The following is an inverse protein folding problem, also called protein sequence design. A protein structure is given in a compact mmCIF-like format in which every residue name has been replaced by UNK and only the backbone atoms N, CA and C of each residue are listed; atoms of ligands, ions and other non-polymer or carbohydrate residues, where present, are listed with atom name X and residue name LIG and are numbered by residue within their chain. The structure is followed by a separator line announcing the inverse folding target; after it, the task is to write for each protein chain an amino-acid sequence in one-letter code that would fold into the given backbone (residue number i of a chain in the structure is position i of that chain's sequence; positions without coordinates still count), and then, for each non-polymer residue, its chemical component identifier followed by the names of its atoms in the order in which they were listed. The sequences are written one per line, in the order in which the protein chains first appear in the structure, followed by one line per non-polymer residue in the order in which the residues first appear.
data_IF_166814446129
#
_entry.id   IF_166814446129
#
_cell.length_a   1.000
_cell.length_b   1.000
_cell.length_c   1.000
_cell.angle_alpha   90.00
_cell.angle_beta   90.00
_cell.angle_gamma   90.00
#
_symmetry.space_group_name_H-M   'P 1'
#
loop_
_entity.id
_entity.type
_entity.pdbx_description
1 polymer ?
#
# COMPACT_ATOMS: atom_id res chain seq x y z
N UNK A 1 11.16 12.08 -16.21
CA UNK A 1 11.28 11.52 -15.38
C UNK A 1 12.22 11.95 -14.32
N UNK A 2 11.90 12.75 -12.82
CA UNK A 2 12.41 13.55 -12.33
C UNK A 2 12.85 13.19 -10.87
N UNK A 3 14.13 13.12 -10.58
CA UNK A 3 13.97 12.46 -8.93
C UNK A 3 14.86 13.50 -8.25
N UNK A 4 14.57 14.62 -7.57
CA UNK A 4 15.03 15.69 -6.86
C UNK A 4 15.21 15.75 -5.79
N UNK A 5 16.23 15.72 -4.86
CA UNK A 5 16.32 15.91 -3.55
C UNK A 5 15.44 17.45 -3.11
N UNK A 6 14.69 17.54 -2.08
CA UNK A 6 14.40 18.77 -1.70
C UNK A 6 14.45 18.81 -0.07
N UNK A 7 14.39 20.10 0.68
CA UNK A 7 14.05 20.09 1.65
C UNK A 7 13.35 20.35 2.24
N UNK A 8 12.77 19.28 3.17
CA UNK A 8 11.23 19.47 3.78
C UNK A 8 11.54 19.96 5.53
N UNK A 9 10.80 20.93 5.65
CA UNK A 9 10.74 21.74 7.03
C UNK A 9 9.72 21.44 7.63
N UNK A 10 9.17 20.08 7.48
CA UNK A 10 7.97 19.53 8.19
C UNK A 10 8.25 18.18 8.65
N UNK A 11 7.33 16.83 9.26
CA UNK A 11 7.56 15.81 9.71
C UNK A 11 7.04 14.75 8.11
N UNK A 12 6.76 14.10 8.10
CA UNK A 12 6.72 13.16 7.06
C UNK A 12 4.73 12.92 7.47
N UNK A 13 4.76 12.96 9.02
CA UNK A 13 3.42 12.68 9.34
C UNK A 13 2.19 13.99 9.15
N UNK A 14 2.63 14.77 9.35
CA UNK A 14 2.12 16.49 8.86
C UNK A 14 1.94 16.55 7.78
N UNK A 15 1.86 15.97 6.66
CA UNK A 15 2.34 16.24 5.06
C UNK A 15 1.00 15.14 4.77
N UNK A 16 1.41 13.64 5.45
CA UNK A 16 0.64 12.52 5.47
C UNK A 16 -0.99 12.80 5.67
N UNK A 17 -1.02 13.82 7.07
CA UNK A 17 -2.41 14.27 7.78
C UNK A 17 -3.16 15.63 6.89
N UNK A 18 -1.98 16.44 6.45
CA UNK A 18 -2.50 17.71 5.68
C UNK A 18 -3.78 16.34 4.58
N UNK A 19 -2.55 15.18 3.84
CA UNK A 19 -3.49 14.85 2.27
C UNK A 19 -4.45 13.63 2.80
N UNK A 20 -4.72 13.68 3.75
CA UNK A 20 -5.53 12.64 4.58
C UNK A 20 -7.18 12.24 3.61
N UNK A 21 -7.84 13.12 2.65
CA UNK A 21 -8.27 13.41 2.16
C UNK A 21 -8.24 13.38 0.59
N UNK A 22 -6.78 13.28 0.13
CA UNK A 22 -6.25 12.94 -0.86
C UNK A 22 -6.60 11.54 -1.58
N UNK A 23 -7.32 10.87 -2.75
CA UNK A 23 -7.93 9.97 -2.97
C UNK A 23 -6.56 9.10 -2.80
N UNK A 24 -7.18 7.57 -2.39
CA UNK A 24 -5.83 6.97 -2.06
C UNK A 24 -4.38 7.10 -2.12
N UNK A 25 -4.27 7.73 -0.46
CA UNK A 25 -3.36 7.93 0.23
C UNK A 25 -2.78 6.67 0.78
N UNK A 26 -1.60 6.42 0.21
CA UNK A 26 -0.36 5.35 1.09
C UNK A 26 0.86 6.14 1.64
N UNK A 27 0.93 5.55 3.19
CA UNK A 27 1.78 6.09 4.24
C UNK A 27 2.27 5.05 4.74
N UNK A 28 3.65 4.62 4.23
CA UNK A 28 4.49 3.57 4.63
C UNK A 28 5.54 4.52 5.73
N UNK A 29 5.22 4.37 7.05
CA UNK A 29 6.19 4.52 7.81
C UNK A 29 7.65 3.63 8.70
N UNK A 30 8.38 3.61 8.87
CA UNK A 30 9.24 2.90 9.28
C UNK A 30 9.87 3.42 10.77
N UNK A 31 9.42 3.26 12.05
CA UNK A 31 9.18 3.60 13.31
C UNK A 31 10.89 3.00 13.61
N UNK A 32 11.43 1.88 13.07
CA UNK A 32 12.51 1.70 13.68
C UNK A 32 13.70 2.44 13.28
N UNK A 33 14.72 2.51 14.10
CA UNK A 33 15.90 3.32 13.83
C UNK A 33 16.48 2.03 13.34
N UNK A 34 16.33 0.82 12.45
CA UNK A 34 17.40 0.37 11.31
C UNK A 34 17.78 0.71 10.19
N UNK A 35 19.18 1.04 10.33
CA UNK A 35 19.96 1.67 9.37
C UNK A 35 19.34 1.26 7.75
N UNK A 36 19.39 -0.72 8.01
CA UNK A 36 19.21 -1.02 6.76
C UNK A 36 17.59 -1.65 6.11
N UNK A 37 16.63 -0.92 7.37
CA UNK A 37 15.48 -1.55 6.93
C UNK A 37 14.65 -0.73 7.59
N UNK A 38 14.36 0.58 8.23
CA UNK A 38 13.58 1.56 8.39
C UNK A 38 14.55 2.71 7.97
N UNK A 39 15.20 3.20 6.89
CA UNK A 39 15.62 4.62 6.86
C UNK A 39 14.21 5.25 6.10
N UNK A 40 13.83 4.81 5.38
CA UNK A 40 12.66 5.83 4.10
C UNK A 40 11.28 5.69 4.87
N UNK A 41 10.60 6.54 4.58
CA UNK A 41 8.94 6.77 5.08
C UNK A 41 8.81 7.35 3.28
N UNK A 42 7.59 6.49 2.84
CA UNK A 42 6.82 6.58 1.77
C UNK A 42 5.65 7.28 1.78
N UNK A 43 5.22 8.26 0.99
CA UNK A 43 4.27 8.22 0.98
C UNK A 43 3.63 8.93 -0.19
N UNK A 44 2.49 8.36 -0.81
CA UNK A 44 1.63 8.93 -2.37
C UNK A 44 0.75 9.13 -2.36
N UNK A 45 0.08 9.38 -3.27
CA UNK A 45 -1.36 9.86 -3.40
C UNK A 45 -1.85 9.83 -4.47
N UNK A 46 -3.26 9.53 -5.13
CA UNK A 46 -3.86 9.50 -6.43
C UNK A 46 -3.41 8.90 -7.32
N UNK A 47 -3.15 7.53 -7.74
CA UNK A 47 -2.37 6.40 -8.27
C UNK A 47 -2.70 6.14 -9.67
N UNK A 48 -2.25 6.31 -10.31
CA UNK A 48 -2.38 6.01 -12.15
C UNK A 48 -3.15 5.29 -12.54
N UNK A 49 -3.46 3.91 -11.51
CA UNK A 49 -4.54 3.01 -11.70
C UNK A 49 -4.21 2.31 -10.57
N UNK A 50 -5.86 1.61 -10.63
CA UNK A 50 -6.28 0.76 -9.74
C UNK A 50 -6.59 -0.50 -9.86
N UNK A 51 -5.93 -1.44 -9.19
CA UNK A 51 -6.56 -2.68 -9.30
C UNK A 51 -7.17 -3.42 -7.99
N UNK A 52 -8.35 -3.82 -8.12
CA UNK A 52 -9.01 -4.82 -7.18
C UNK A 52 -8.97 -5.90 -7.92
N UNK A 53 -9.54 -7.42 -7.11
CA UNK A 53 -9.58 -8.52 -7.44
C UNK A 53 -10.79 -8.72 -6.32
N UNK A 54 -11.60 -9.82 -6.62
CA UNK A 54 -12.62 -11.10 -5.49
C UNK A 54 -12.67 -12.01 -6.90
N UNK A 55 -11.71 -13.47 -5.68
CA UNK A 55 -11.46 -14.48 -7.05
C UNK A 55 -10.85 -13.87 -8.14
N UNK A 56 -11.19 -14.52 -9.28
CA UNK A 56 -11.07 -14.14 -10.79
C UNK A 56 -11.22 -13.38 -11.22
N UNK A 57 -12.77 -12.18 -10.41
CA UNK A 57 -13.38 -10.98 -10.89
C UNK A 57 -12.44 -9.83 -10.67
N UNK A 58 -11.75 -9.11 -11.79
CA UNK A 58 -10.61 -8.10 -11.96
C UNK A 58 -11.40 -6.67 -11.78
N UNK A 59 -11.35 -5.93 -11.12
CA UNK A 59 -11.89 -4.19 -11.10
C UNK A 59 -10.37 -3.31 -11.41
N UNK A 60 -9.79 -2.87 -12.87
CA UNK A 60 -9.27 -2.07 -13.07
C UNK A 60 -9.73 -0.95 -13.32
N UNK A 61 -9.57 0.41 -12.86
CA UNK A 61 -9.78 1.63 -12.32
C UNK A 61 -8.92 2.92 -12.66
N UNK A 62 -8.83 3.77 -14.11
CA UNK A 62 -7.77 3.72 -14.72
C UNK A 62 -8.57 5.07 -14.86
N UNK A 63 -8.16 6.53 -14.92
CA UNK A 63 -8.44 7.67 -15.26
C UNK A 63 -10.09 7.94 -14.78
N UNK A 64 -10.85 7.48 -13.94
CA UNK A 64 -12.16 7.69 -13.37
C UNK A 64 -12.76 6.49 -13.93
N UNK A 65 -12.23 5.74 -15.10
CA UNK A 65 -13.05 4.28 -15.71
C UNK A 65 -12.83 3.28 -15.35
N UNK A 66 -13.85 2.63 -15.30
CA UNK A 66 -13.55 1.30 -14.38
C UNK A 66 -13.89 0.01 -15.59
N UNK A 67 -13.21 -0.45 -15.32
CA UNK A 67 -13.38 -2.09 -16.40
C UNK A 67 -12.84 -3.30 -15.59
N UNK A 68 -13.93 -4.19 -15.80
CA UNK A 68 -14.06 -5.63 -15.36
C UNK A 68 -12.81 -6.62 -16.36
N UNK A 69 -12.40 -7.41 -15.80
CA UNK A 69 -11.68 -8.40 -16.63
C UNK A 69 -11.30 -9.68 -15.51
N UNK A 70 -11.53 -10.93 -16.10
CA UNK A 70 -11.73 -12.27 -15.76
C UNK A 70 -10.45 -12.94 -15.83
N UNK A 71 -10.07 -13.49 -14.79
CA UNK A 71 -8.77 -14.42 -14.76
C UNK A 71 -7.63 -14.08 -13.35
N UNK A 72 -6.54 -14.82 -13.50
CA UNK A 72 -5.85 -14.76 -12.17
C UNK A 72 -4.98 -13.44 -12.39
N UNK A 73 -5.36 -12.86 -10.53
CA UNK A 73 -4.86 -11.52 -10.72
C UNK A 73 -3.19 -11.57 -10.56
N UNK A 74 -2.11 -12.45 -10.58
CA UNK A 74 -1.46 -12.05 -10.72
C UNK A 74 -0.81 -11.89 -11.98
N UNK A 75 -1.30 -12.84 -13.18
CA UNK A 75 -0.44 -12.36 -14.29
C UNK A 75 -1.32 -11.33 -14.81
N UNK A 76 -2.59 -10.97 -13.93
CA UNK A 76 -3.09 -9.30 -14.68
C UNK A 76 -2.38 -8.47 -14.21
N UNK A 77 -1.73 -8.59 -12.92
CA UNK A 77 -0.31 -7.98 -12.37
C UNK A 77 0.78 -7.70 -12.77
N UNK A 78 1.26 -9.16 -13.54
CA UNK A 78 2.13 -8.87 -14.38
C UNK A 78 2.27 -8.43 -15.65
N UNK A 79 1.03 -8.22 -15.95
CA UNK A 79 0.91 -7.23 -17.41
C UNK A 79 1.04 -6.15 -17.44
N UNK A 80 0.37 -5.56 -16.11
CA UNK A 80 0.44 -4.39 -15.77
C UNK A 80 1.90 -3.57 -15.60
N UNK A 81 2.85 -4.29 -14.70
CA UNK A 81 3.76 -4.09 -14.59
C UNK A 81 4.37 -4.22 -15.74
N UNK A 82 4.76 -4.82 -16.64
CA UNK A 82 5.21 -4.73 -17.88
C UNK A 82 5.41 -3.80 -18.56
N UNK A 83 3.87 -3.36 -19.03
CA UNK A 83 3.79 -2.04 -19.48
C UNK A 83 4.28 -0.78 -18.47
N UNK A 84 4.39 -0.38 -17.22
CA UNK A 84 4.58 0.49 -16.26
C UNK A 84 6.13 0.45 -15.88
N UNK A 85 6.70 -0.76 -16.81
CA UNK A 85 8.01 -0.78 -16.20
C UNK A 85 9.21 0.51 -15.87
N UNK A 86 9.50 0.52 -14.46
CA UNK A 86 10.82 1.72 -14.69
C UNK A 86 11.98 1.13 -14.68
N UNK A 87 12.52 1.37 -16.24
CA UNK A 87 14.03 1.12 -16.24
C UNK A 87 15.00 1.64 -14.56
N UNK A 88 16.16 0.83 -14.78
CA UNK A 88 16.72 1.08 -13.25
C UNK A 88 17.52 2.04 -13.55
N UNK A 89 17.35 3.06 -13.82
CA UNK A 89 18.13 4.71 -14.38
C UNK A 89 18.59 5.65 -13.10
N UNK A 90 18.32 5.53 -12.07
CA UNK A 90 18.39 6.14 -10.81
C UNK A 90 18.93 5.16 -9.80
N UNK A 91 20.35 5.51 -9.31
CA UNK A 91 20.93 5.21 -7.88
C UNK A 91 20.16 5.12 -7.08
N UNK A 92 18.88 5.23 -6.55
CA UNK A 92 18.41 5.40 -5.70
C UNK A 92 17.71 3.77 -5.08
N UNK A 93 18.32 4.01 -3.38
CA UNK A 93 18.12 2.89 -3.18
C UNK A 93 16.38 2.27 -2.65
N UNK A 94 15.62 3.16 -3.19
CA UNK A 94 13.73 3.22 -3.15
C UNK A 94 13.20 3.05 -4.01
N UNK A 95 12.17 2.27 -4.32
CA UNK A 95 11.80 2.49 -5.62
C UNK A 95 11.07 3.59 -6.42
N UNK A 96 11.17 4.16 -7.43
CA UNK A 96 10.77 5.28 -8.01
C UNK A 96 9.54 5.41 -8.70
N UNK A 97 9.00 4.35 -8.10
CA UNK A 97 7.18 4.23 -8.57
C UNK A 97 6.66 2.93 -8.67
N UNK A 98 5.59 2.39 -8.58
CA UNK A 98 4.97 0.81 -7.93
C UNK A 98 3.69 0.83 -7.53
N UNK A 99 3.00 -0.77 -7.09
CA UNK A 99 2.11 -0.76 -6.48
C UNK A 99 2.23 -0.73 -5.55
N UNK A 100 1.46 -0.31 -4.36
CA UNK A 100 1.31 0.07 -3.32
C UNK A 100 -0.26 -0.12 -3.06
N UNK A 101 -0.54 -0.58 -1.88
CA UNK A 101 -1.69 -1.46 -1.35
C UNK A 101 -1.27 -2.52 -0.08
N UNK A 102 -2.45 -3.31 -0.81
CA UNK A 102 -2.27 -4.99 0.00
C UNK A 102 -2.69 -6.04 -1.25
N UNK A 103 -2.13 -7.45 -0.41
CA UNK A 103 -2.25 -8.42 -1.21
C UNK A 103 -2.99 -9.19 0.28
N UNK A 104 -3.90 -10.11 -0.51
CA UNK A 104 -4.53 -10.45 0.77
C UNK A 104 -4.48 -11.96 0.95
N UNK A 105 -4.77 -12.46 1.93
CA UNK A 105 -4.39 -14.00 2.22
C UNK A 105 -4.77 -14.77 1.40
N UNK A 106 -6.10 -14.53 0.63
CA UNK A 106 -6.94 -15.48 0.15
C UNK A 106 -6.65 -15.76 -1.33
N UNK A 107 -5.32 -14.66 -1.94
CA UNK A 107 -4.71 -14.66 -2.93
C UNK A 107 -3.77 -15.95 -3.27
N UNK A 108 -3.56 -16.45 -2.22
CA UNK A 108 -2.64 -17.95 -2.19
C UNK A 108 -3.51 -18.85 -2.69
N UNK A 109 -5.20 -19.00 -3.08
CA UNK A 109 -5.54 -20.00 -3.73
C UNK A 109 -4.98 -19.99 -5.19
N UNK A 110 -4.79 -18.94 -6.27
CA UNK A 110 -4.23 -18.75 -7.28
C UNK A 110 -2.86 -19.47 -7.60
N UNK A 111 -1.93 -19.89 -6.48
CA UNK A 111 -0.49 -20.24 -6.19
C UNK A 111 -0.85 -21.70 -5.58
N UNK A 112 -1.97 -21.84 -4.84
CA UNK A 112 -1.98 -23.52 -4.26
C UNK A 112 -4.07 -23.62 -4.57
N UNK A 113 -4.22 -23.96 -5.85
CA UNK A 113 -5.49 -23.97 -6.05
C UNK A 113 -6.43 -25.33 -5.68
N UNK A 114 -5.91 -26.41 -5.43
CA UNK A 114 -6.28 -27.54 -4.26
C UNK A 114 -6.02 -27.05 -3.20
N UNK A 115 -6.00 -26.17 -2.37
CA UNK A 115 -6.60 -26.00 -0.88
C UNK A 115 -7.73 -25.41 -1.06
N UNK A 116 -8.97 -26.11 0.09
CA UNK A 116 -10.12 -26.14 0.20
C UNK A 116 -10.38 -24.52 0.44
N UNK A 117 -11.70 -23.69 -0.03
CA UNK A 117 -12.38 -22.58 0.72
C UNK A 117 -12.89 -23.02 1.20
N UNK A 118 -12.96 -23.03 3.04
CA UNK A 118 -13.65 -23.39 3.30
C UNK A 118 -14.11 -22.38 5.29
N UNK A 119 -13.20 -21.10 4.59
CA UNK A 119 -13.71 -19.91 5.19
C UNK A 119 -15.04 -19.29 4.74
N UNK A 120 -15.94 -18.31 5.51
CA UNK A 120 -17.10 -17.66 4.76
C UNK A 120 -16.36 -16.33 4.82
N UNK A 121 -16.56 -15.69 3.21
CA UNK A 121 -15.79 -14.29 3.05
C UNK A 121 -16.84 -13.44 3.71
N UNK A 122 -16.74 -13.15 4.94
CA UNK A 122 -17.62 -12.34 6.26
C UNK A 122 -16.99 -10.75 5.83
N UNK A 123 -15.81 -10.12 5.33
CA UNK A 123 -15.67 -9.04 5.50
C UNK A 123 -15.81 -8.30 3.98
N UNK A 124 -16.15 -9.21 3.07
CA UNK A 124 -16.44 -8.70 1.55
C UNK A 124 -15.23 -7.65 1.24
N UNK A 125 -13.82 -8.08 1.70
CA UNK A 125 -12.95 -6.85 1.18
C UNK A 125 -12.45 -7.73 -0.18
N UNK A 126 -11.70 -7.30 -1.32
CA UNK A 126 -10.88 -7.69 -2.07
C UNK A 126 -9.54 -8.45 -1.77
N UNK A 127 -9.81 -9.63 -2.19
CA UNK A 127 -8.21 -10.59 -2.34
C UNK A 127 -7.12 -9.41 -2.47
N UNK A 128 -7.32 -8.60 -3.28
CA UNK A 128 -6.01 -7.59 -3.69
C UNK A 128 -6.43 -5.83 -3.64
N UNK A 129 -6.00 -5.21 -3.19
CA UNK A 129 -6.39 -4.04 -3.53
C UNK A 129 -5.27 -2.85 -3.39
N UNK A 130 -4.58 -2.32 -4.41
CA UNK A 130 -3.19 -1.77 -5.14
C UNK A 130 -3.27 -0.96 -6.03
N UNK A 131 -2.78 0.50 -5.68
CA UNK A 131 -2.62 1.18 -6.76
C UNK A 131 -1.38 1.47 -7.91
N UNK A 132 -1.08 1.83 -8.65
CA UNK A 132 0.10 1.43 -9.37
C UNK A 132 0.32 3.47 -9.54
N UNK A 133 1.59 3.84 -8.56
CA UNK A 133 1.72 5.63 -8.19
C UNK A 133 3.16 5.15 -9.55
N UNK A 134 3.04 6.68 -9.99
CA UNK A 134 4.13 7.38 -10.82
C UNK A 134 4.92 8.26 -10.57
N UNK A 135 4.20 8.30 -9.10
CA UNK A 135 4.99 9.23 -8.13
C UNK A 135 5.20 9.31 -6.80
N UNK A 136 5.81 9.91 -5.78
CA UNK A 136 6.11 9.00 -4.72
C UNK A 136 6.64 10.34 -4.14
N UNK A 137 6.70 10.77 -2.51
CA UNK A 137 7.78 11.43 -1.84
C UNK A 137 8.43 10.59 -0.89
N UNK A 138 9.52 10.77 -0.43
CA UNK A 138 10.54 9.49 -0.14
C UNK A 138 11.26 10.79 1.09
N UNK A 139 10.80 10.02 2.76
CA UNK A 139 11.76 11.03 3.55
C UNK A 139 12.61 10.19 3.73
N UNK A 140 13.81 10.45 3.77
CA UNK A 140 15.11 10.02 4.20
C UNK A 140 14.80 10.43 5.93
N UNK A 141 14.66 8.97 6.67
CA UNK A 141 14.70 10.09 8.31
C UNK A 141 16.26 9.67 9.05
N UNK A 142 17.18 9.39 8.21
CA UNK A 142 18.55 9.73 8.46
C UNK A 142 19.31 11.37 8.29
N UNK A 143 19.09 11.77 7.05
CA UNK A 143 19.58 12.92 6.38
C UNK A 143 18.48 14.12 6.86
N UNK A 144 17.14 13.83 7.15
CA UNK A 144 15.79 14.71 6.88
C UNK A 144 15.98 15.93 5.66
N UNK A 145 16.02 14.98 4.74
CA UNK A 145 15.65 15.42 3.07
C UNK A 145 14.66 14.68 3.15
N UNK A 146 13.75 14.64 1.56
CA UNK A 146 13.28 14.48 1.45
C UNK A 146 13.70 14.13 -0.08
N UNK A 147 13.16 13.26 -1.19
CA UNK A 147 12.84 13.19 -3.02
C UNK A 147 11.70 12.74 -3.02
N UNK A 148 11.77 13.80 -3.92
CA UNK A 148 10.51 13.66 -4.64
C UNK A 148 11.15 12.70 -5.99
N UNK A 149 9.68 11.79 -6.13
CA UNK A 149 10.23 11.46 -7.51
C UNK A 149 8.77 11.33 -8.02
N UNK A 150 8.80 11.74 -9.68
CA UNK A 150 7.69 11.89 -10.54
C UNK A 150 8.50 10.71 -12.30
N UNK A 151 7.75 10.34 -12.59
CA UNK A 151 7.94 9.27 -13.58
C UNK A 151 7.89 10.08 -14.80
N UNK A 152 6.81 10.69 -14.73
CA UNK A 152 5.81 11.45 -16.06
C UNK A 152 5.10 10.05 -16.72
N UNK A 153 4.64 9.04 -16.21
CA UNK A 153 4.45 7.90 -16.88
C UNK A 153 2.82 8.27 -17.24
N UNK A 154 2.51 7.76 -18.41
CA UNK A 154 1.16 8.38 -18.99
C UNK A 154 -0.34 6.49 -18.79
N UNK A 155 -0.93 6.44 -19.11
CA UNK A 155 -1.68 5.27 -18.57
C UNK A 155 -1.27 4.53 -20.02
N UNK A 156 -0.69 4.87 -20.96
CA UNK A 156 -0.05 4.36 -21.95
C UNK A 156 0.92 3.72 -21.79
N UNK A 157 1.61 3.87 -20.53
CA UNK A 157 3.21 2.89 -20.52
C UNK A 157 4.03 4.14 -20.54
N UNK A 158 3.63 5.59 -21.64
CA UNK A 158 5.21 5.67 -22.29
C UNK A 158 5.17 7.17 -21.09
N UNK A 159 6.42 7.57 -21.35
CA UNK A 159 6.79 9.31 -20.80
C UNK A 159 6.76 10.12 -21.18
N UNK A 160 6.57 11.08 -20.28
CA UNK A 160 6.06 12.75 -20.66
C UNK A 160 6.85 13.59 -19.71
N UNK A 161 8.07 14.29 -20.47
CA UNK A 161 9.01 15.35 -19.32
C UNK A 161 7.39 16.17 -18.68
N UNK A 162 7.57 16.70 -19.55
CA UNK A 162 5.94 18.17 -19.13
C UNK A 162 5.12 17.54 -17.57
N UNK A 163 4.55 16.64 -17.91
CA UNK A 163 3.78 15.26 -16.57
C UNK A 163 4.52 15.67 -15.59
N UNK A 164 6.01 14.98 -16.01
CA UNK A 164 6.88 14.62 -14.56
C UNK A 164 6.83 15.60 -13.93
N UNK A 165 7.13 17.00 -14.85
CA UNK A 165 7.42 18.46 -13.97
C UNK A 165 6.05 18.69 -13.30
N UNK A 166 4.94 18.89 -13.80
CA UNK A 166 3.65 19.12 -13.13
C UNK A 166 3.67 18.15 -12.26
N UNK A 167 3.98 16.94 -11.75
CA UNK A 167 4.12 15.92 -10.84
C UNK A 167 4.85 16.27 -9.77
N UNK A 168 5.86 16.85 -10.22
CA UNK A 168 7.09 17.56 -9.38
C UNK A 168 6.64 18.69 -8.82
N UNK A 169 6.38 19.63 -9.18
CA UNK A 169 5.65 20.93 -8.89
C UNK A 169 4.28 20.91 -7.98
N UNK A 170 3.42 19.64 -7.99
CA UNK A 170 2.42 19.35 -7.25
C UNK A 170 2.84 18.96 -5.80
N UNK A 171 3.86 18.09 -5.91
CA UNK A 171 4.35 17.56 -4.85
C UNK A 171 5.15 18.76 -3.85
N UNK A 172 5.76 19.84 -4.23
CA UNK A 172 6.34 20.84 -4.12
C UNK A 172 5.20 21.87 -3.23
N UNK A 173 3.97 22.00 -4.28
CA UNK A 173 2.90 22.68 -3.77
C UNK A 173 1.78 22.09 -2.05
N UNK A 174 2.44 20.46 -2.30
CA UNK A 174 1.49 19.91 -1.31
C UNK A 174 2.54 20.05 -0.56
N UNK A 175 3.87 19.85 -0.47
CA UNK A 175 4.61 20.16 1.12
C UNK A 175 4.34 21.58 1.51
N UNK A 176 4.63 23.06 0.74
CA UNK A 176 4.57 23.98 1.08
C UNK A 176 3.17 24.42 2.10
N UNK A 177 1.58 24.07 1.52
CA UNK A 177 0.66 23.69 1.48
C UNK A 177 0.71 22.81 3.48
N UNK A 178 1.14 22.05 3.78
CA UNK A 178 1.31 21.30 4.69
C UNK A 178 2.41 22.04 5.71
N UNK A 179 3.20 22.86 5.69
CA UNK A 179 4.00 23.77 6.05
C UNK A 179 3.72 24.46 6.80
N UNK A 180 2.02 25.36 5.95
CA UNK A 180 1.85 26.85 5.96
C UNK A 180 0.49 26.25 7.08
N UNK A 181 -0.34 24.89 6.84
CA UNK A 181 -1.25 24.12 7.43
C UNK A 181 -0.66 23.83 9.12
N UNK A 182 0.79 23.53 9.30
CA UNK A 182 1.23 22.91 10.48
C UNK A 182 1.17 24.26 11.53
N UNK A 183 1.79 25.27 10.88
CA UNK A 183 2.07 26.48 11.74
C UNK A 183 0.52 26.84 12.17
N UNK A 184 -0.68 26.90 11.38
CA UNK A 184 -2.48 27.29 11.82
C UNK A 184 -3.31 26.05 12.46
N UNK A 185 -2.98 24.83 12.29
CA UNK A 185 -3.84 23.90 12.76
C UNK A 185 -3.30 22.33 12.90
N UNK A 186 -2.15 22.06 12.28
CA UNK A 186 -1.57 20.62 12.78
C UNK A 186 -1.57 20.58 14.89
N UNK A 187 -1.89 21.29 15.39
CA UNK A 187 -1.71 21.02 16.87
C UNK A 187 -3.43 20.72 17.29
N UNK A 188 -4.15 21.34 16.76
CA UNK A 188 -5.92 21.03 17.04
C UNK A 188 -5.86 19.43 16.85
N UNK A 189 -6.07 18.89 18.26
CA UNK A 189 -6.27 17.47 18.33
C UNK A 189 -7.35 17.01 17.40
N UNK A 190 -7.10 15.83 17.11
CA UNK A 190 -8.02 14.85 16.41
C UNK A 190 -9.11 14.83 17.40
N UNK A 191 -10.49 14.93 16.54
CA UNK A 191 -11.66 14.52 17.48
C UNK A 191 -11.18 13.22 18.41
N UNK A 192 -11.57 12.88 19.52
CA UNK A 192 -11.19 11.78 19.74
C UNK A 192 -12.36 10.57 19.15
N UNK A 193 -12.41 9.14 18.39
CA UNK A 193 -13.16 8.37 18.31
C UNK A 193 -14.15 8.16 19.10
N UNK A 194 -15.40 8.11 19.02
CA UNK A 194 -16.57 8.25 19.86
C UNK A 194 -16.26 6.80 20.67
N UNK A 195 -16.89 6.11 21.75
CA UNK A 195 -17.17 4.93 22.51
C UNK A 195 -16.92 4.16 21.51
N UNK A 196 -15.73 3.42 21.04
CA UNK A 196 -15.09 2.14 19.76
C UNK A 196 -15.98 1.18 20.70
N UNK A 197 -16.30 0.24 19.84
CA UNK A 197 -17.29 -1.05 20.26
C UNK A 197 -16.31 -2.12 20.98
N UNK A 198 -16.96 -2.54 21.76
CA UNK A 198 -15.52 -3.92 23.06
C UNK A 198 -15.33 -4.54 21.88
N UNK A 199 -14.27 -5.13 21.63
CA UNK A 199 -13.84 -5.94 20.66
C UNK A 199 -14.35 -7.38 20.87
N UNK A 200 -14.74 -7.94 19.90
CA UNK A 200 -15.85 -9.09 19.99
C UNK A 200 -14.53 -9.66 19.58
N UNK A 201 -14.58 -11.49 19.59
CA UNK A 201 -13.74 -12.63 19.40
C UNK A 201 -14.79 -13.31 18.18
N UNK A 202 -14.01 -13.53 17.08
CA UNK A 202 -14.61 -14.77 15.87
C UNK A 202 -15.17 -16.52 16.59
N UNK A 203 -14.43 -16.51 17.68
CA UNK A 203 -13.87 -17.91 18.27
C UNK A 203 -14.13 -18.00 20.00
N UNK A 204 -14.67 -18.49 20.40
CA UNK A 204 -15.31 -18.70 22.06
C UNK A 204 -13.52 -19.58 22.51
N UNK A 205 -13.60 -19.51 23.77
CA UNK A 205 -12.29 -20.00 24.48
C UNK A 205 -12.28 -21.46 23.68
N UNK A 206 -13.24 -21.99 24.65
CA UNK A 206 -13.18 -23.58 24.49
C UNK A 206 -13.48 -24.10 22.79
N UNK A 207 -14.24 -23.12 21.66
CA UNK A 207 -13.37 -23.44 20.04
C UNK A 207 -12.03 -23.26 20.37
N UNK A 208 -11.68 -22.18 20.49
CA UNK A 208 -10.03 -22.27 20.11
C UNK A 208 -9.34 -23.07 20.68
N UNK A 209 -9.27 -23.55 21.59
CA UNK A 209 -8.88 -24.89 22.61
C UNK A 209 -9.02 -26.37 21.79
N UNK A 210 -10.13 -26.45 21.13
CA UNK A 210 -10.38 -27.20 20.54
C UNK A 210 -9.68 -27.89 19.14
N UNK A 211 -9.58 -26.44 18.35
CA UNK A 211 -8.21 -26.21 17.33
C UNK A 211 -7.08 -26.12 17.82
N UNK A 212 -6.50 -26.04 18.79
CA UNK A 212 -5.26 -25.77 19.10
C UNK A 212 -4.48 -27.80 19.34
N UNK A 213 -5.84 -28.47 20.48
CA UNK A 213 -5.57 -30.06 20.56
C UNK A 213 -5.69 -30.39 19.10
N UNK A 214 -6.68 -30.19 17.99
CA UNK A 214 -6.36 -30.92 17.08
C UNK A 214 -4.86 -30.44 16.48
N UNK A 215 -4.27 -29.01 16.40
CA UNK A 215 -3.36 -28.76 15.80
C UNK A 215 -1.77 -30.18 16.47
N UNK A 216 -1.97 -30.62 17.75
CA UNK A 216 -1.28 -30.96 18.60
C UNK A 216 -1.29 -32.28 17.93
N UNK A 217 -2.69 -32.76 17.65
CA UNK A 217 -2.97 -34.20 16.98
C UNK A 217 -1.83 -34.42 15.49
N UNK A 218 -2.36 -33.14 14.73
CA UNK A 218 -1.71 -33.52 13.52
C UNK A 218 -0.03 -33.42 13.43
N UNK A 219 0.56 -32.70 14.37
CA UNK A 219 2.06 -32.39 14.52
C UNK A 219 2.25 -33.86 15.26
N UNK A 220 1.84 -34.27 15.95
CA UNK A 220 2.29 -35.57 17.02
C UNK A 220 2.01 -36.71 15.75
N UNK A 221 0.97 -36.92 14.74
CA UNK A 221 0.83 -38.06 13.48
C UNK A 221 1.99 -37.90 12.37
N UNK A 222 2.83 -36.09 12.53
CA UNK A 222 3.89 -35.98 11.34
C UNK A 222 2.91 -35.26 10.04
N UNK A 223 1.84 -35.29 10.50
CA UNK A 223 1.41 -34.11 9.01
C UNK A 223 1.71 -32.54 8.92
N UNK A 224 2.67 -31.60 9.87
CA UNK A 224 2.75 -30.63 10.10
C UNK A 224 3.74 -30.54 11.13
N UNK A 225 4.61 -29.62 11.60
CA UNK A 225 5.69 -29.55 12.09
C UNK A 225 5.15 -27.90 13.31
N UNK A 226 3.99 -27.51 12.75
CA UNK A 226 3.99 -25.87 13.18
C UNK A 226 2.21 -25.54 12.14
N UNK A 227 2.01 -24.91 12.89
CA UNK A 227 0.50 -24.19 12.39
C UNK A 227 0.17 -22.77 12.96
N UNK A 228 -0.25 -21.29 12.46
CA UNK A 228 -0.37 -20.68 12.63
C UNK A 228 -2.24 -20.45 12.82
N UNK A 229 -2.54 -20.24 14.20
CA UNK A 229 -3.69 -19.83 14.53
C UNK A 229 -4.21 -18.43 14.86
N UNK A 230 -5.29 -18.14 14.03
CA UNK A 230 -5.87 -16.59 14.27
C UNK A 230 -7.36 -16.58 14.30
N UNK A 231 -7.55 -15.71 15.03
CA UNK A 231 -9.36 -15.42 15.69
C UNK A 231 -9.45 -13.97 15.39
#
# INVERSE_FOLDING_TARGET
MIVEQVQCDTSPWVVARHLRHEPWLVFLESTLPDPLLGQYTFLAVRPLLRLRAWGASCEVIEAGRRRWLYGNPWMLLERLYARYELGTTAEAPWPLGGFFGYWGYDLKHFLEPRLPRRAAADLGLPDLDVGLYDNLLVWDNQTGYCWLVATGLQPDGTRNAHRARVQADRWLERIEAAVAWEGTEADRPLETPGRLPEPGSSLQRDGFLRAVERTLEYIAAGDIYQVNLSQ
#
